data_IF_924534631156
#
_entry.id   IF_924534631156
#
_cell.length_a   1.000
_cell.length_b   1.000
_cell.length_c   1.000
_cell.angle_alpha   90.00
_cell.angle_beta   90.00
_cell.angle_gamma   90.00
#
_symmetry.space_group_name_H-M   'P 1'
#
loop_
_entity.id
_entity.type
_entity.pdbx_description
1 polymer ?
#
# COMPACT_ATOMS: atom_id res chain seq x y z
N UNK A 1 39.60 -19.29 36.77
CA UNK A 1 38.99 -18.90 35.53
C UNK A 1 38.36 -18.10 35.36
N UNK A 2 39.08 -17.40 34.45
CA UNK A 2 38.44 -16.24 34.38
C UNK A 2 37.27 -15.94 32.82
N UNK A 3 35.98 -15.99 33.38
CA UNK A 3 35.06 -16.06 32.37
C UNK A 3 34.91 -14.25 31.91
N UNK A 4 35.33 -13.95 30.60
CA UNK A 4 35.15 -12.43 30.16
C UNK A 4 33.86 -12.15 29.83
N UNK A 5 33.46 -10.39 29.83
CA UNK A 5 31.99 -10.60 29.97
C UNK A 5 31.85 -10.36 28.63
N UNK A 6 30.03 -10.75 28.28
CA UNK A 6 29.17 -11.16 27.58
C UNK A 6 29.08 -9.87 26.54
N UNK A 7 29.51 -10.16 25.41
CA UNK A 7 29.42 -9.38 24.15
C UNK A 7 27.68 -9.04 24.25
N UNK A 8 27.39 -7.80 24.16
CA UNK A 8 26.34 -7.29 23.90
C UNK A 8 26.55 -7.10 22.47
N UNK A 9 25.79 -7.75 21.50
CA UNK A 9 25.70 -8.00 20.46
C UNK A 9 25.00 -8.54 19.37
N UNK A 10 23.86 -8.93 20.19
CA UNK A 10 22.18 -9.81 19.08
C UNK A 10 21.49 -8.84 19.30
N UNK A 11 21.22 -8.46 18.25
CA UNK A 11 20.13 -7.42 17.64
C UNK A 11 18.82 -8.82 17.80
N UNK A 12 17.86 -9.35 18.84
CA UNK A 12 17.09 -10.05 18.71
C UNK A 12 16.27 -9.28 18.27
N UNK A 13 15.96 -9.44 17.21
CA UNK A 13 14.36 -8.94 16.66
C UNK A 13 13.26 -9.66 17.56
N UNK A 14 12.75 -8.47 17.89
CA UNK A 14 11.51 -8.20 19.26
C UNK A 14 10.56 -8.63 18.45
N UNK A 15 10.22 -10.03 17.75
CA UNK A 15 8.93 -10.46 17.79
C UNK A 15 8.46 -10.83 18.45
N UNK A 16 8.72 -10.88 20.11
CA UNK A 16 8.08 -11.33 21.08
C UNK A 16 7.64 -10.21 22.09
N UNK A 17 7.51 -9.04 21.97
CA UNK A 17 7.07 -8.25 22.88
C UNK A 17 5.61 -8.05 22.90
N UNK A 18 5.06 -8.34 24.38
CA UNK A 18 3.91 -8.62 24.96
C UNK A 18 3.08 -7.52 24.53
N UNK A 19 3.51 -6.61 23.74
CA UNK A 19 2.34 -5.76 22.65
C UNK A 19 2.32 -6.30 21.16
N UNK A 20 1.29 -6.58 21.54
CA UNK A 20 0.57 -7.08 20.06
C UNK A 20 0.48 -5.84 18.85
N UNK A 21 0.44 -4.91 19.91
CA UNK A 21 -0.15 -3.88 18.73
C UNK A 21 0.37 -3.18 17.42
N UNK A 22 1.73 -3.95 17.91
CA UNK A 22 2.72 -3.73 16.54
C UNK A 22 2.99 -4.87 15.57
N UNK A 23 2.19 -6.43 15.92
CA UNK A 23 2.35 -7.10 15.11
C UNK A 23 1.74 -7.51 13.72
N UNK A 24 0.44 -6.57 13.58
CA UNK A 24 0.14 -6.30 12.17
C UNK A 24 1.02 -5.84 11.48
N UNK A 25 2.33 -5.47 11.33
CA UNK A 25 3.37 -4.26 10.21
C UNK A 25 3.59 -6.17 9.65
N UNK A 26 3.30 -7.27 10.32
CA UNK A 26 4.08 -8.18 9.43
C UNK A 26 3.00 -8.67 8.46
N UNK A 27 2.27 -8.28 8.17
CA UNK A 27 1.12 -7.83 6.89
C UNK A 27 2.47 -7.80 5.49
N UNK A 28 3.14 -6.69 5.74
CA UNK A 28 4.20 -5.78 4.63
C UNK A 28 5.37 -7.25 4.60
N UNK A 29 5.53 -8.40 5.03
CA UNK A 29 6.25 -9.48 4.64
C UNK A 29 5.43 -10.17 3.95
N UNK A 30 4.13 -10.87 3.93
CA UNK A 30 3.37 -11.42 2.90
C UNK A 30 3.41 -10.51 1.91
N UNK A 31 3.62 -9.30 1.56
CA UNK A 31 3.23 -8.30 -0.05
C UNK A 31 4.59 -8.22 -0.61
N UNK A 32 5.73 -8.77 -0.24
CA UNK A 32 7.30 -8.71 -0.52
C UNK A 32 7.26 -9.87 -2.05
N UNK A 33 6.42 -10.94 -2.04
CA UNK A 33 6.16 -11.56 -3.45
C UNK A 33 5.63 -10.71 -4.05
N UNK A 34 5.17 -9.65 -4.38
CA UNK A 34 4.45 -8.67 -5.52
C UNK A 34 5.13 -7.14 -5.23
N UNK A 35 6.55 -6.93 -4.76
CA UNK A 35 6.93 -5.32 -4.96
C UNK A 35 6.78 -4.67 -3.71
N UNK A 36 5.64 -4.90 -3.05
CA UNK A 36 5.75 -3.95 -1.88
C UNK A 36 6.58 -3.60 -0.73
N UNK A 37 7.61 -4.63 -0.62
CA UNK A 37 8.35 -4.67 0.75
C UNK A 37 9.52 -5.44 0.33
N UNK A 38 10.39 -5.58 0.69
CA UNK A 38 11.28 -6.70 0.65
C UNK A 38 11.64 -6.44 2.58
N UNK A 39 12.10 -7.96 2.40
CA UNK A 39 11.75 -8.81 3.97
C UNK A 39 13.07 -8.18 4.65
N UNK A 40 14.07 -8.01 4.29
CA UNK A 40 15.55 -7.67 4.84
C UNK A 40 14.75 -6.15 5.74
N UNK A 41 14.76 -4.91 4.33
CA UNK A 41 14.57 -4.24 5.14
C UNK A 41 13.18 -3.31 5.71
N UNK A 42 12.61 -4.38 5.59
CA UNK A 42 11.03 -4.33 6.68
C UNK A 42 12.05 -4.76 7.98
N UNK A 43 12.38 -5.94 7.87
CA UNK A 43 13.09 -6.71 9.26
C UNK A 43 14.04 -5.37 10.36
N UNK A 44 14.71 -4.42 9.47
CA UNK A 44 15.44 -3.72 9.74
C UNK A 44 15.06 -2.69 10.35
N UNK A 45 13.94 -1.78 9.51
CA UNK A 45 12.83 -0.92 10.01
C UNK A 45 12.30 -1.56 11.54
N UNK A 46 11.98 -2.63 11.43
CA UNK A 46 11.10 -3.26 12.61
C UNK A 46 12.15 -3.48 13.53
N UNK A 47 13.67 -3.57 13.56
CA UNK A 47 14.58 -2.78 14.50
C UNK A 47 14.66 -2.05 14.93
N UNK A 48 14.30 -0.91 14.36
CA UNK A 48 14.30 0.31 14.89
C UNK A 48 13.14 0.76 15.87
N UNK A 49 11.95 0.25 16.39
CA UNK A 49 11.09 0.48 16.79
C UNK A 49 10.84 0.20 18.53
N UNK A 50 10.70 0.97 18.82
CA UNK A 50 10.35 0.89 20.56
C UNK A 50 9.14 0.62 20.53
N UNK A 51 9.18 -0.32 21.73
CA UNK A 51 7.68 -1.21 22.06
C UNK A 51 6.52 -0.46 22.82
N UNK A 52 5.58 0.06 22.13
CA UNK A 52 4.65 0.81 22.85
C UNK A 52 4.54 2.52 22.14
N UNK A 53 5.70 2.74 21.63
CA UNK A 53 6.07 4.21 21.35
C UNK A 53 5.79 4.18 20.01
N UNK A 54 4.39 4.63 19.76
CA UNK A 54 3.83 5.03 17.89
C UNK A 54 5.16 5.53 17.34
N UNK A 55 4.71 6.78 17.84
CA UNK A 55 6.12 7.69 17.13
C UNK A 55 7.78 7.16 16.70
N UNK A 56 7.96 6.20 17.30
CA UNK A 56 9.07 5.72 16.70
C UNK A 56 9.21 4.27 15.44
N UNK A 57 7.64 4.17 15.45
CA UNK A 57 7.11 3.05 14.39
C UNK A 57 6.86 3.90 13.07
N UNK A 58 6.65 5.22 13.62
CA UNK A 58 6.13 5.83 12.25
C UNK A 58 7.78 6.36 12.10
N UNK A 59 8.62 6.68 12.60
CA UNK A 59 9.66 7.71 12.27
C UNK A 59 10.63 6.07 11.29
N UNK A 60 10.67 4.77 12.10
CA UNK A 60 11.39 3.90 11.40
C UNK A 60 11.05 3.44 9.82
N UNK A 61 9.44 3.73 9.89
CA UNK A 61 9.05 3.07 8.39
C UNK A 61 8.87 4.67 7.23
N UNK A 62 9.03 5.78 7.99
CA UNK A 62 9.42 6.72 7.39
C UNK A 62 10.56 7.07 6.70
N UNK A 63 11.71 6.85 7.67
CA UNK A 63 13.20 6.56 7.25
C UNK A 63 13.38 6.17 6.36
N UNK A 64 12.79 4.56 6.46
CA UNK A 64 13.19 3.34 5.40
C UNK A 64 11.95 3.85 3.71
N UNK A 65 10.96 4.25 3.68
CA UNK A 65 10.48 4.54 2.56
C UNK A 65 11.24 5.89 2.21
N UNK A 66 11.43 6.76 3.08
CA UNK A 66 12.22 7.92 2.26
C UNK A 66 13.61 7.36 1.64
N UNK A 67 14.48 6.84 2.41
CA UNK A 67 15.73 6.03 1.68
C UNK A 67 15.59 5.27 0.81
N UNK A 68 14.66 4.29 0.39
CA UNK A 68 14.25 3.87 -0.71
C UNK A 68 13.44 4.35 -1.68
N UNK A 69 13.10 5.17 -1.26
CA UNK A 69 11.89 6.38 -2.81
C UNK A 69 13.11 7.23 -3.56
N UNK A 70 14.59 7.39 -2.75
CA UNK A 70 15.22 8.01 -2.63
C UNK A 70 16.46 7.15 -3.62
N UNK A 71 16.32 5.83 -3.97
CA UNK A 71 17.20 4.89 -4.63
C UNK A 71 16.58 4.71 -5.56
N UNK A 72 15.23 4.66 -5.70
CA UNK A 72 14.53 4.64 -6.81
C UNK A 72 14.29 6.03 -7.85
N UNK A 73 14.48 7.05 -7.16
CA UNK A 73 14.70 8.64 -7.91
C UNK A 73 16.10 8.11 -8.58
N UNK A 74 17.04 7.53 -8.00
CA UNK A 74 18.42 7.87 -8.26
C UNK A 74 18.48 6.62 -9.64
N UNK A 75 17.94 6.20 -10.37
CA UNK A 75 17.65 5.45 -11.33
C UNK A 75 17.34 6.04 -11.99
N UNK A 76 17.88 6.11 -13.71
CA UNK A 76 17.47 6.41 -14.94
C UNK A 76 16.25 5.65 -15.35
N UNK A 77 14.95 6.05 -15.03
CA UNK A 77 13.69 4.97 -15.12
C UNK A 77 13.60 4.96 -16.62
N UNK A 78 14.15 5.69 -17.72
CA UNK A 78 14.07 5.77 -18.89
C UNK A 78 15.13 4.45 -19.83
N UNK A 79 16.16 4.55 -18.97
CA UNK A 79 16.59 3.33 -19.06
C UNK A 79 16.60 2.04 -18.93
N UNK A 80 15.96 2.11 -17.51
CA UNK A 80 16.15 0.86 -15.96
C UNK A 80 14.39 1.36 -15.80
N UNK A 81 13.43 1.03 -16.32
CA UNK A 81 11.99 1.09 -15.82
C UNK A 81 11.63 -0.15 -15.25
N UNK A 82 12.46 -1.12 -15.29
CA UNK A 82 12.08 -2.59 -14.39
C UNK A 82 12.84 -2.17 -12.77
N UNK A 83 14.24 -1.48 -12.70
CA UNK A 83 15.21 -1.12 -11.64
C UNK A 83 14.15 0.25 -10.53
N UNK A 84 13.95 0.72 -11.10
CA UNK A 84 13.75 2.00 -10.81
C UNK A 84 11.78 1.51 -10.63
N UNK A 85 11.12 0.56 -10.83
CA UNK A 85 9.54 0.51 -10.59
C UNK A 85 9.50 -0.09 -9.08
N UNK A 86 10.16 -0.78 -8.52
CA UNK A 86 10.05 -1.52 -6.92
C UNK A 86 10.13 -0.13 -6.09
N UNK A 87 11.27 0.51 -6.43
CA UNK A 87 11.51 1.05 -4.88
C UNK A 87 10.78 2.30 -5.43
N UNK A 88 10.14 2.80 -6.22
CA UNK A 88 9.19 3.93 -6.55
C UNK A 88 7.73 3.59 -5.74
N UNK A 89 7.37 1.97 -5.53
CA UNK A 89 6.77 1.89 -4.44
C UNK A 89 6.50 1.71 -3.24
N UNK A 90 7.70 1.96 -2.95
CA UNK A 90 8.45 2.41 -0.85
C UNK A 90 7.41 3.05 -0.44
N UNK A 91 7.01 4.23 -1.08
CA UNK A 91 6.25 5.15 -0.06
C UNK A 91 5.14 4.90 0.35
N UNK A 92 4.09 4.04 -0.08
CA UNK A 92 3.11 3.12 0.24
C UNK A 92 3.40 2.37 1.69
N UNK A 93 4.34 1.79 2.26
CA UNK A 93 4.55 1.48 3.22
C UNK A 93 4.62 2.47 4.43
N UNK A 94 4.79 3.74 3.96
CA UNK A 94 4.33 4.34 5.58
C UNK A 94 3.39 4.66 5.87
N UNK A 95 2.32 4.39 4.35
CA UNK A 95 0.53 4.44 4.40
C UNK A 95 -0.37 3.54 5.06
N UNK A 96 0.07 2.22 4.26
CA UNK A 96 0.07 0.86 5.13
C UNK A 96 0.04 0.90 6.62
N UNK A 97 -1.00 0.46 7.06
CA UNK A 97 -1.85 1.12 8.35
C UNK A 97 -1.67 1.22 9.91
N UNK A 98 -2.12 1.73 10.61
CA UNK A 98 -3.29 2.06 10.86
C UNK A 98 -2.88 3.32 12.36
N UNK A 99 -1.75 3.65 12.27
CA UNK A 99 -1.13 4.83 12.98
C UNK A 99 -2.42 5.96 13.49
N UNK A 100 -2.94 6.52 12.12
CA UNK A 100 -3.17 7.78 12.65
C UNK A 100 -5.25 7.32 12.31
N UNK A 101 -5.35 6.10 11.99
CA UNK A 101 -7.06 5.58 11.12
C UNK A 101 -7.51 5.09 12.40
N UNK A 102 -6.45 4.43 12.86
CA UNK A 102 -7.14 3.20 14.19
C UNK A 102 -6.61 3.36 15.57
N UNK A 103 -5.51 4.28 15.89
CA UNK A 103 -5.10 4.92 17.32
C UNK A 103 -5.86 6.55 17.71
N UNK A 104 -6.77 6.37 17.05
CA UNK A 104 -7.43 7.59 17.78
C UNK A 104 -7.12 8.92 17.04
N UNK A 105 -5.98 9.40 15.93
CA UNK A 105 -5.54 10.76 16.05
C UNK A 105 -5.98 11.16 14.38
N UNK A 106 -7.30 11.41 14.30
CA UNK A 106 -7.65 11.81 12.94
C UNK A 106 -7.85 12.91 12.69
N UNK A 107 -7.33 13.46 13.21
CA UNK A 107 -6.81 14.76 13.44
C UNK A 107 -5.82 15.62 13.21
N UNK A 108 -4.47 14.51 13.31
CA UNK A 108 -3.06 14.42 12.78
C UNK A 108 -2.96 15.08 11.73
N UNK A 109 -2.60 16.34 11.23
CA UNK A 109 -2.22 16.84 9.81
C UNK A 109 -1.15 16.03 8.84
N UNK A 110 -0.69 15.53 10.03
CA UNK A 110 0.77 14.60 8.81
C UNK A 110 -0.05 13.00 8.40
N UNK A 111 -1.33 12.71 8.11
CA UNK A 111 -2.17 12.10 7.35
C UNK A 111 -2.11 12.46 5.76
N UNK A 112 -2.40 13.55 5.94
CA UNK A 112 -2.93 14.42 4.53
C UNK A 112 -1.25 14.21 4.17
N UNK A 113 -0.59 14.55 4.85
CA UNK A 113 0.53 14.86 4.04
C UNK A 113 1.93 13.08 3.58
N UNK A 114 1.02 12.15 4.51
CA UNK A 114 1.31 11.04 3.56
C UNK A 114 0.37 10.44 2.75
N UNK A 115 -0.41 10.50 2.59
CA UNK A 115 -1.42 10.05 1.71
C UNK A 115 -0.98 10.84 0.64
N UNK A 116 -0.66 11.70 0.27
CA UNK A 116 -0.53 12.33 -0.91
C UNK A 116 0.94 11.75 -1.53
N UNK A 117 2.18 11.77 -0.49
CA UNK A 117 3.44 10.67 -0.78
C UNK A 117 2.94 9.95 -1.14
N UNK A 118 2.24 9.15 -0.38
CA UNK A 118 2.27 7.57 -1.59
C UNK A 118 1.32 7.55 -2.78
N UNK A 119 0.14 8.50 -2.42
CA UNK A 119 -0.74 8.19 -3.84
C UNK A 119 0.50 9.18 -5.24
N UNK A 120 1.27 9.64 -4.64
CA UNK A 120 2.58 9.94 -6.34
C UNK A 120 4.00 9.73 -6.15
N UNK A 121 3.40 8.41 -5.09
CA UNK A 121 4.77 7.59 -5.46
C UNK A 121 3.93 6.59 -6.15
N UNK A 122 2.87 6.20 -5.64
CA UNK A 122 2.60 4.75 -6.03
C UNK A 122 1.84 5.39 -7.99
N UNK A 123 1.58 6.60 -8.17
CA UNK A 123 1.22 7.09 -9.73
C UNK A 123 2.44 7.05 -10.52
N UNK A 124 3.63 7.18 -9.26
CA UNK A 124 5.10 7.60 -10.66
C UNK A 124 5.51 5.66 -10.70
N UNK A 125 4.98 4.70 -9.92
CA UNK A 125 5.61 3.53 -10.30
C UNK A 125 4.56 2.88 -11.12
N UNK A 126 2.98 3.15 -11.15
CA UNK A 126 2.06 2.74 -11.72
C UNK A 126 2.62 2.83 -13.10
N UNK A 127 2.98 4.43 -13.39
CA UNK A 127 3.48 4.91 -15.10
C UNK A 127 5.05 3.79 -15.48
N UNK A 128 5.71 2.87 -14.45
CA UNK A 128 6.78 2.47 -14.46
C UNK A 128 6.23 0.64 -15.20
N UNK A 129 5.23 0.43 -14.94
CA UNK A 129 4.56 -1.06 -14.90
C UNK A 129 5.06 -0.99 -16.35
N UNK A 130 5.25 -2.37 -16.80
CA UNK A 130 4.87 -2.89 -18.34
C UNK A 130 3.30 -2.70 -18.93
N UNK A 131 2.49 -2.88 -18.20
CA UNK A 131 1.02 -2.58 -18.65
C UNK A 131 0.72 -1.52 -17.61
N UNK A 132 0.73 0.09 -17.68
CA UNK A 132 0.48 0.92 -16.47
C UNK A 132 -1.35 0.69 -16.36
N UNK A 133 -1.10 0.61 -15.18
CA UNK A 133 -2.92 0.64 -14.33
C UNK A 133 -3.46 1.92 -14.71
N UNK A 134 -5.06 1.65 -14.97
CA UNK A 134 -5.45 3.31 -14.94
C UNK A 134 -6.48 3.65 -13.92
N UNK A 135 -6.01 5.69 -13.57
CA UNK A 135 -6.94 5.21 -12.31
C UNK A 135 -8.46 6.01 -12.89
N UNK A 136 -9.43 5.49 -12.27
CA UNK A 136 -11.04 5.78 -12.95
C UNK A 136 -11.82 6.48 -11.68
N UNK A 137 -12.60 7.20 -11.55
CA UNK A 137 -13.34 8.14 -11.12
C UNK A 137 -14.82 8.03 -11.31
N UNK A 138 -15.40 6.58 -11.47
CA UNK A 138 -16.90 6.48 -11.81
C UNK A 138 -17.74 7.57 -10.79
N UNK A 139 -18.76 8.21 -11.30
CA UNK A 139 -19.67 8.69 -10.84
C UNK A 139 -21.08 7.73 -10.26
N UNK A 140 -21.13 7.67 -8.52
CA UNK A 140 -22.19 6.87 -7.96
C UNK A 140 -23.39 8.14 -7.85
N UNK A 141 -24.17 7.85 -6.75
CA UNK A 141 -25.28 8.64 -6.25
C UNK A 141 -24.50 9.26 -5.42
N UNK A 142 -24.28 10.27 -4.91
CA UNK A 142 -24.04 11.23 -3.89
C UNK A 142 -22.71 11.45 -3.77
N UNK A 143 -21.35 10.64 -4.12
CA UNK A 143 -19.95 10.32 -4.41
C UNK A 143 -19.06 10.05 -5.50
N UNK A 144 -18.23 10.42 -5.51
CA UNK A 144 -17.73 9.30 -6.53
C UNK A 144 -16.78 8.34 -6.20
N UNK A 145 -16.65 6.70 -7.33
CA UNK A 145 -15.85 5.82 -6.51
C UNK A 145 -14.08 6.34 -7.11
N UNK A 146 -13.74 6.00 -6.24
CA UNK A 146 -11.73 6.06 -6.56
C UNK A 146 -11.38 4.97 -7.11
N UNK A 147 -11.10 4.91 -8.32
CA UNK A 147 -10.49 2.86 -8.64
C UNK A 147 -9.18 2.99 -9.94
N UNK A 148 -8.55 1.74 -9.79
CA UNK A 148 -7.43 1.90 -10.26
C UNK A 148 -7.90 0.26 -11.25
N UNK A 149 -7.96 0.11 -12.77
CA UNK A 149 -7.99 -0.29 -13.22
C UNK A 149 -6.54 -1.28 -13.70
N UNK A 150 -6.47 -2.44 -14.00
CA UNK A 150 -5.35 -3.08 -14.31
C UNK A 150 -5.51 -4.11 -15.37
N UNK A 151 -5.19 -4.09 -16.12
CA UNK A 151 -5.27 -5.26 -17.42
C UNK A 151 -4.61 -5.98 -17.48
N UNK A 152 -5.22 -7.06 -17.57
CA UNK A 152 -4.43 -8.75 -17.65
C UNK A 152 -3.57 -8.78 -18.89
N UNK A 153 -1.83 -9.14 -19.14
CA UNK A 153 -1.17 -9.34 -20.48
C UNK A 153 -2.39 -9.44 -21.65
N UNK A 154 -2.26 -9.22 -22.75
CA UNK A 154 -3.01 -9.74 -23.96
C UNK A 154 -4.63 -9.08 -23.51
N UNK A 155 -4.84 -8.76 -23.00
CA UNK A 155 -6.48 -8.24 -22.36
C UNK A 155 -6.69 -6.65 -23.53
N UNK A 156 -7.88 -7.18 -24.16
CA UNK A 156 -8.16 -6.52 -25.43
C UNK A 156 -10.01 -6.15 -25.48
N UNK A 157 -10.09 -4.90 -26.25
CA UNK A 157 -11.66 -5.33 -26.44
C UNK A 157 -11.98 -6.45 -27.82
N UNK A 158 -11.32 -7.54 -28.40
CA UNK A 158 -11.54 -8.26 -29.27
C UNK A 158 -10.74 -9.61 -28.51
N UNK A 159 -9.96 -9.47 -27.52
CA UNK A 159 -10.19 -10.46 -26.70
C UNK A 159 -10.03 -9.81 -24.83
N UNK A 160 -11.52 -10.15 -24.29
CA UNK A 160 -11.52 -9.57 -22.91
C UNK A 160 -11.10 -10.42 -22.11
N UNK A 161 -11.23 -10.48 -21.42
CA UNK A 161 -10.55 -11.33 -19.75
C UNK A 161 -11.47 -10.69 -18.72
N UNK A 162 -11.42 -12.10 -17.90
CA UNK A 162 -13.14 -12.09 -16.57
C UNK A 162 -11.88 -11.06 -15.74
N UNK A 163 -12.52 -9.73 -15.20
CA UNK A 163 -12.11 -8.65 -14.35
C UNK A 163 -12.51 -9.10 -13.06
N UNK A 164 -11.54 -9.23 -11.89
CA UNK A 164 -11.60 -8.99 -10.20
C UNK A 164 -12.26 -7.81 -9.93
N UNK A 165 -12.88 -8.17 -8.99
CA UNK A 165 -13.69 -6.45 -8.50
C UNK A 165 -13.00 -6.47 -6.94
N UNK A 166 -12.30 -5.75 -6.56
CA UNK A 166 -11.19 -5.75 -4.80
C UNK A 166 -11.60 -4.49 -4.27
N UNK A 167 -12.36 -4.27 -3.09
CA UNK A 167 -12.09 -3.38 -2.36
C UNK A 167 -11.39 -3.43 -1.03
N UNK A 168 -11.14 -2.64 -0.70
CA UNK A 168 -9.96 -2.60 0.70
C UNK A 168 -11.49 -2.48 2.09
N UNK A 169 -10.66 -3.02 3.32
CA UNK A 169 -11.45 -2.44 4.51
C UNK A 169 -11.51 -0.88 4.78
N UNK A 170 -11.46 -1.12 6.76
CA UNK A 170 -11.45 0.10 6.78
C UNK A 170 -10.37 0.90 6.43
N UNK A 171 -9.33 0.50 6.76
CA UNK A 171 -7.91 0.77 7.28
C UNK A 171 -6.72 0.75 5.96
N UNK A 172 -7.12 0.26 4.98
CA UNK A 172 -6.09 -0.09 3.84
C UNK A 172 -6.55 0.73 2.47
N UNK A 173 -5.22 1.91 1.94
CA UNK A 173 -5.39 2.56 1.10
C UNK A 173 -5.66 1.08 -0.68
N UNK A 174 -6.67 1.69 -1.30
CA UNK A 174 -6.80 0.67 -2.58
C UNK A 174 -5.49 0.22 -3.55
N UNK A 175 -4.57 1.21 -3.27
CA UNK A 175 -3.17 0.68 -3.94
C UNK A 175 -2.58 -0.57 -3.22
N UNK A 176 -2.43 -0.66 -1.88
CA UNK A 176 -2.55 -1.84 -1.12
C UNK A 176 -2.53 -2.74 -1.77
N UNK A 177 -4.02 -2.86 -2.77
CA UNK A 177 -4.59 -4.44 -3.03
C UNK A 177 -4.07 -4.50 -4.46
N UNK A 178 -3.18 -4.03 -5.22
CA UNK A 178 -1.87 -4.11 -6.13
C UNK A 178 -0.91 -5.27 -5.80
N UNK A 179 -0.48 -5.20 -4.74
CA UNK A 179 0.58 -6.52 -4.15
C UNK A 179 -0.30 -7.00 -3.63
N UNK A 180 -1.43 -7.04 -3.26
CA UNK A 180 -1.56 -8.13 -2.11
C UNK A 180 -2.58 -9.24 -3.14
N UNK A 181 -3.29 -8.42 -4.32
CA UNK A 181 -4.40 -9.07 -5.00
C UNK A 181 -4.20 -9.12 -6.40
N UNK A 182 -3.78 -7.78 -6.97
CA UNK A 182 -3.81 -7.82 -8.15
C UNK A 182 -2.26 -8.54 -8.89
N UNK A 183 -1.36 -8.35 -8.71
CA UNK A 183 -0.29 -9.05 -9.21
C UNK A 183 -0.61 -10.53 -9.97
N UNK A 184 -1.10 -11.05 -8.66
CA UNK A 184 -1.36 -12.91 -8.81
C UNK A 184 -2.48 -12.81 -9.91
N UNK A 185 -3.81 -11.99 -9.48
CA UNK A 185 -4.54 -12.48 -10.84
C UNK A 185 -4.23 -11.73 -11.90
N UNK A 186 -3.15 -11.15 -12.26
CA UNK A 186 -2.83 -10.37 -13.51
C UNK A 186 -1.90 -11.30 -14.25
N UNK A 187 -1.38 -12.38 -13.03
CA UNK A 187 -0.06 -13.37 -13.77
C UNK A 187 -0.79 -14.36 -14.32
N UNK A 188 -2.54 -14.80 -13.37
CA UNK A 188 -3.05 -15.86 -13.72
C UNK A 188 -4.43 -15.53 -15.10
N UNK A 189 -3.95 -14.36 -15.82
CA UNK A 189 -4.70 -13.48 -16.86
C UNK A 189 -6.21 -13.14 -16.71
N UNK A 190 -6.60 -12.60 -15.18
CA UNK A 190 -7.73 -11.79 -14.76
C UNK A 190 -7.23 -10.67 -15.23
N UNK A 191 -8.34 -9.65 -15.58
CA UNK A 191 -8.12 -8.00 -15.14
C UNK A 191 -8.10 -7.79 -13.80
N UNK A 192 -8.23 -6.82 -13.14
CA UNK A 192 -8.54 -6.22 -11.47
C UNK A 192 -9.05 -4.90 -11.66
N UNK A 193 -10.03 -4.74 -10.62
CA UNK A 193 -10.39 -3.09 -10.71
C UNK A 193 -10.16 -3.34 -9.21
N UNK A 194 -9.44 -2.20 -8.51
CA UNK A 194 -9.35 -1.93 -6.93
C UNK A 194 -10.37 -0.57 -7.03
N UNK A 195 -10.93 -0.63 -6.01
CA UNK A 195 -11.94 0.67 -5.48
C UNK A 195 -12.41 0.56 -4.14
N UNK A 196 -12.53 2.22 -4.05
CA UNK A 196 -13.03 2.94 -2.63
C UNK A 196 -14.00 3.85 -2.92
N UNK A 197 -14.79 3.55 -2.07
CA UNK A 197 -16.08 4.30 -1.49
C UNK A 197 -16.20 4.88 -0.39
N UNK A 198 -17.96 5.20 -0.16
CA UNK A 198 -17.38 5.85 1.17
C UNK A 198 -17.08 5.52 2.47
N UNK A 199 -16.50 6.34 3.21
CA UNK A 199 -15.63 5.44 4.47
C UNK A 199 -14.05 4.90 4.29
N UNK A 200 -13.96 4.58 3.29
CA UNK A 200 -12.46 4.34 2.80
C UNK A 200 -11.66 5.53 2.47
N UNK A 201 -10.40 5.25 2.09
CA UNK A 201 -9.36 6.30 2.83
C UNK A 201 -9.86 7.52 2.14
N UNK A 202 -9.55 7.72 1.09
CA UNK A 202 -9.32 8.50 -0.45
C UNK A 202 -11.09 9.51 -0.59
N UNK A 203 -12.31 8.48 -0.67
CA UNK A 203 -13.66 9.23 -0.52
C UNK A 203 -13.59 9.94 0.60
N UNK A 204 -13.11 9.02 2.02
CA UNK A 204 -13.19 9.84 2.90
C UNK A 204 -12.82 11.46 3.46
N UNK A 205 -11.06 11.63 2.98
CA UNK A 205 -10.73 12.65 3.03
C UNK A 205 -11.12 13.69 2.07
N UNK A 206 -11.05 12.84 0.59
CA UNK A 206 -11.07 13.96 -0.61
C UNK A 206 -12.88 14.50 -0.52
N UNK A 207 -13.91 13.66 -0.65
CA UNK A 207 -15.05 13.81 -0.45
C UNK A 207 -15.74 14.38 0.83
N UNK A 208 -15.65 13.72 2.13
CA UNK A 208 -15.95 13.89 3.27
C UNK A 208 -17.07 12.90 3.52
N UNK A 209 -16.94 12.07 2.68
CA UNK A 209 -18.06 10.80 2.44
C UNK A 209 -18.05 9.76 3.30
N UNK A 210 -18.59 9.57 4.61
CA UNK A 210 -18.04 8.49 6.06
C UNK A 210 -19.14 7.22 5.40
N UNK A 211 -18.96 5.94 6.28
CA UNK A 211 -19.25 4.70 5.90
C UNK A 211 -20.85 4.75 5.69
N UNK A 212 -21.74 4.25 4.57
CA UNK A 212 -22.83 3.81 4.58
C UNK A 212 -23.11 2.31 4.46
N UNK A 213 -24.04 1.90 4.86
CA UNK A 213 -24.44 0.55 5.10
C UNK A 213 -24.61 -0.21 3.63
N UNK A 214 -24.87 0.84 2.77
CA UNK A 214 -25.29 0.10 1.16
C UNK A 214 -23.95 -0.22 0.73
N UNK A 215 -22.94 -0.72 0.87
CA UNK A 215 -21.36 -1.05 0.31
C UNK A 215 -22.02 -1.02 -1.53
N UNK A 216 -22.67 -1.67 -1.88
CA UNK A 216 -23.26 -2.20 -3.56
C UNK A 216 -23.21 -0.64 -4.10
N UNK A 217 -23.37 0.08 -3.46
CA UNK A 217 -23.18 1.11 -4.59
C UNK A 217 -21.76 2.03 -5.02
N UNK A 218 -21.00 1.33 -4.16
CA UNK A 218 -19.43 1.40 -4.85
C UNK A 218 -19.47 0.48 -5.65
N UNK A 219 -19.91 -0.70 -5.76
CA UNK A 219 -19.32 -1.58 -6.96
C UNK A 219 -20.12 -1.75 -8.08
N UNK A 220 -21.54 -1.21 -7.75
CA UNK A 220 -22.25 -1.21 -8.86
C UNK A 220 -22.45 -0.36 -10.31
N UNK A 221 -20.78 0.61 -10.31
CA UNK A 221 -20.84 2.00 -11.69
C UNK A 221 -20.35 0.16 -12.48
N UNK A 222 -19.53 -0.46 -12.05
CA UNK A 222 -19.18 -1.07 -12.59
C UNK A 222 -19.78 -2.42 -13.09
N UNK A 223 -21.09 -2.66 -12.78
CA UNK A 223 -21.77 -3.92 -13.42
C UNK A 223 -22.58 -3.44 -14.38
N UNK A 224 -22.54 -1.90 -14.94
CA UNK A 224 -23.03 -1.61 -15.94
C UNK A 224 -22.18 -0.93 -16.89
N UNK A 225 -21.05 -1.37 -16.63
CA UNK A 225 -20.25 -0.01 -17.87
C UNK A 225 -18.85 -1.26 -18.34
N UNK A 226 -18.81 -2.43 -17.97
CA UNK A 226 -17.64 -3.01 -18.33
C UNK A 226 -18.63 -4.54 -19.15
#
# INVERSE_FOLDING_TARGET
MTGGPYVKGQQSCHFSAPDHSFHYRLRNLAAARYQDADIAEVLSAAGKIEAGILESLYAAFYDFAQRVDGQGQAIDSSQYPVSAETPTFAPQLITAPPIFTCNGTPSDPRINTFWELQTAAFDKALALLDIPGQRLTPKSDGFNVEAIFYAAPGASPSNPKLTINAGTGYDGPQEELLHSVSFAALELGYNVITYEGPGQPSVLRQQKSGFIAERRRSSHPWCTTL
#
